data_IF_176589590638
#
_entry.id   IF_176589590638
#
_cell.length_a   1.000
_cell.length_b   1.000
_cell.length_c   1.000
_cell.angle_alpha   90.00
_cell.angle_beta   90.00
_cell.angle_gamma   90.00
#
_symmetry.space_group_name_H-M   'P 1'
#
loop_
_entity.id
_entity.type
_entity.pdbx_description
1 polymer ?
#
# COMPACT_ATOMS: atom_id res chain seq x y z
N UNK A 1 -25.24 15.45 -14.51
CA UNK A 1 -23.35 15.32 -14.24
C UNK A 1 -24.02 14.13 -12.92
N UNK A 2 -23.38 13.27 -12.41
CA UNK A 2 -23.86 12.33 -11.17
C UNK A 2 -23.06 13.07 -10.21
N UNK A 3 -23.83 13.27 -9.08
CA UNK A 3 -23.01 13.70 -8.02
C UNK A 3 -22.74 12.49 -7.02
N UNK A 4 -21.91 11.87 -7.31
CA UNK A 4 -21.17 11.06 -6.70
C UNK A 4 -20.88 11.75 -5.21
N UNK A 5 -21.60 11.15 -4.18
CA UNK A 5 -21.09 11.78 -2.55
C UNK A 5 -20.26 11.41 -2.34
N UNK A 6 -19.27 12.72 -1.42
CA UNK A 6 -18.03 12.59 -1.15
C UNK A 6 -17.85 11.10 -0.20
N UNK A 7 -18.64 10.88 0.49
CA UNK A 7 -18.75 9.76 1.40
C UNK A 7 -18.50 8.01 0.55
N UNK A 8 -19.70 8.15 -0.65
CA UNK A 8 -19.25 7.45 -1.44
C UNK A 8 -17.76 6.99 -2.01
N UNK A 9 -17.79 7.96 -2.55
CA UNK A 9 -15.87 8.49 -3.38
C UNK A 9 -14.88 7.65 -2.36
N UNK A 10 -14.96 8.63 -0.86
CA UNK A 10 -13.82 8.28 -0.21
C UNK A 10 -13.85 6.57 0.15
N UNK A 11 -15.10 5.89 0.51
CA UNK A 11 -15.37 4.56 0.61
C UNK A 11 -15.00 3.30 -0.86
N UNK A 12 -15.05 4.28 -1.97
CA UNK A 12 -15.05 3.24 -3.41
C UNK A 12 -13.27 3.42 -3.80
N UNK A 13 -12.46 4.64 -3.22
CA UNK A 13 -11.21 4.65 -3.37
C UNK A 13 -10.29 3.99 -2.24
N UNK A 14 -10.95 3.47 -1.44
CA UNK A 14 -10.40 2.79 0.27
C UNK A 14 -10.62 1.71 -0.40
N UNK A 15 -11.32 0.97 -0.63
CA UNK A 15 -11.44 -0.42 -1.92
C UNK A 15 -10.88 -0.94 -2.52
N UNK A 16 -10.48 -0.01 -3.44
CA UNK A 16 -9.53 0.13 -4.07
C UNK A 16 -8.11 0.05 -4.05
N UNK A 17 -7.80 1.18 -2.79
CA UNK A 17 -6.77 0.79 -2.31
C UNK A 17 -6.26 -0.67 -1.24
N UNK A 18 -6.98 -1.03 -0.82
CA UNK A 18 -7.18 -2.09 -0.20
C UNK A 18 -6.58 -3.37 -1.05
N UNK A 19 -7.45 -3.48 -2.11
CA UNK A 19 -7.18 -4.46 -3.24
C UNK A 19 -5.37 -4.12 -3.80
N UNK A 20 -5.19 -3.33 -3.81
CA UNK A 20 -3.82 -3.30 -4.13
C UNK A 20 -2.48 -3.34 -3.14
N UNK A 21 -3.06 -3.47 -1.99
CA UNK A 21 -1.88 -3.65 -1.36
C UNK A 21 -2.35 -4.76 -0.87
N UNK A 22 -2.97 -5.58 -1.40
CA UNK A 22 -3.32 -7.13 -1.07
C UNK A 22 -2.44 -7.66 -2.35
N UNK A 23 -2.70 -6.98 -3.03
CA UNK A 23 -2.05 -7.39 -4.55
C UNK A 23 -0.27 -7.17 -4.31
N UNK A 24 0.37 -6.08 -3.60
CA UNK A 24 1.43 -5.89 -2.96
C UNK A 24 1.61 -6.69 -2.24
N UNK A 25 1.29 -7.87 -1.34
CA UNK A 25 1.94 -8.41 -0.60
C UNK A 25 2.19 -10.21 -0.90
N UNK A 26 0.81 -10.03 -1.49
CA UNK A 26 0.62 -11.63 -2.03
C UNK A 26 1.61 -11.73 -3.11
N UNK A 27 2.06 -10.50 -4.24
CA UNK A 27 3.18 -10.69 -5.22
C UNK A 27 4.48 -10.28 -4.75
N UNK A 28 5.10 -10.33 -3.29
CA UNK A 28 6.26 -10.24 -2.95
C UNK A 28 6.92 -11.87 -2.69
N UNK A 29 8.05 -12.27 -3.07
CA UNK A 29 8.58 -13.21 -2.59
C UNK A 29 9.77 -13.07 -1.40
N UNK A 30 9.48 -13.89 -0.36
CA UNK A 30 10.33 -14.32 0.69
C UNK A 30 11.92 -14.50 0.33
N UNK A 31 12.06 -15.42 -0.32
CA UNK A 31 13.43 -15.58 -0.89
C UNK A 31 14.20 -14.33 -1.41
N UNK A 32 13.34 -13.74 -2.63
CA UNK A 32 14.11 -12.16 -3.32
C UNK A 32 14.11 -11.69 -2.27
N UNK A 33 12.97 -11.31 -1.13
CA UNK A 33 13.11 -10.44 -0.16
C UNK A 33 14.44 -10.26 0.20
N UNK A 34 14.27 -11.67 1.55
CA UNK A 34 15.99 -12.27 2.23
C UNK A 34 17.09 -12.00 1.00
N UNK A 35 17.42 -11.78 -0.05
CA UNK A 35 18.48 -11.54 -0.94
C UNK A 35 18.46 -10.03 -1.20
N UNK A 36 17.92 -9.32 -1.06
CA UNK A 36 17.44 -8.25 -1.67
C UNK A 36 17.06 -6.93 -0.79
N UNK A 37 17.51 -7.45 0.68
CA UNK A 37 17.18 -6.35 1.59
C UNK A 37 18.03 -5.19 1.14
N UNK A 38 19.07 -5.43 1.27
CA UNK A 38 19.73 -3.96 1.25
C UNK A 38 19.41 -3.00 0.04
N UNK A 39 19.02 -3.53 -1.46
CA UNK A 39 18.26 -2.74 -2.21
C UNK A 39 17.45 -2.44 -2.14
N UNK A 40 15.81 -2.78 -0.82
CA UNK A 40 14.95 -2.73 -1.25
C UNK A 40 15.29 -1.79 -0.01
N UNK A 41 16.03 -1.40 1.33
CA UNK A 41 16.06 -0.23 1.91
C UNK A 41 16.60 1.10 1.29
N UNK A 42 17.31 1.11 0.63
CA UNK A 42 18.34 1.58 -0.26
C UNK A 42 17.08 2.63 -1.34
N UNK A 43 16.06 1.49 -2.18
CA UNK A 43 15.83 2.15 -2.97
C UNK A 43 14.17 2.75 -2.69
N UNK A 44 13.96 2.19 -1.25
CA UNK A 44 12.27 2.24 -0.30
C UNK A 44 12.79 3.71 0.55
N UNK A 45 13.89 4.45 0.36
CA UNK A 45 14.07 5.43 1.43
C UNK A 45 15.05 6.59 0.29
N UNK A 46 15.99 6.43 -0.26
CA UNK A 46 17.00 7.63 -0.86
C UNK A 46 16.26 8.13 -1.40
N UNK A 47 15.62 7.48 -2.58
CA UNK A 47 14.87 8.04 -3.45
C UNK A 47 13.79 9.25 -3.14
N UNK A 48 12.81 8.51 -2.11
CA UNK A 48 11.72 9.67 -1.91
C UNK A 48 12.13 10.57 -1.17
N UNK A 49 13.62 10.80 -0.49
CA UNK A 49 14.19 11.59 0.36
C UNK A 49 14.54 12.92 -0.88
N UNK A 50 15.07 12.10 -2.08
CA UNK A 50 15.99 13.07 -2.40
C UNK A 50 14.72 13.81 -3.84
N UNK A 51 14.01 12.97 -4.07
CA UNK A 51 12.78 13.41 -5.01
C UNK A 51 12.21 14.21 -4.12
N UNK A 52 11.37 13.99 -3.24
CA UNK A 52 10.74 15.13 -1.94
C UNK A 52 11.76 16.59 -1.63
N UNK A 53 13.36 16.75 -1.59
CA UNK A 53 13.96 17.71 -1.18
C UNK A 53 13.95 18.47 -2.55
N UNK A 54 13.86 17.62 -4.11
CA UNK A 54 14.33 18.75 -4.82
C UNK A 54 12.71 18.78 -5.25
N UNK A 55 11.60 18.36 -4.99
CA UNK A 55 10.39 18.52 -5.30
C UNK A 55 9.68 20.08 -4.37
N UNK A 56 10.62 20.49 -3.26
CA UNK A 56 10.54 21.35 -2.30
C UNK A 56 11.34 22.59 -2.66
N UNK A 57 12.64 21.86 -3.43
CA UNK A 57 13.84 23.13 -4.06
C UNK A 57 13.04 23.83 -5.41
N UNK A 58 12.24 23.19 -6.04
CA UNK A 58 11.86 23.72 -7.22
C UNK A 58 10.53 24.28 -6.93
N UNK A 59 9.72 23.85 -5.80
CA UNK A 59 8.60 24.48 -5.74
C UNK A 59 8.55 25.59 -4.76
N UNK A 60 9.32 25.85 -3.95
CA UNK A 60 9.92 26.96 -3.56
C UNK A 60 10.15 28.84 -4.60
N UNK A 61 10.85 27.97 -5.68
CA UNK A 61 11.23 29.23 -6.66
C UNK A 61 9.49 29.29 -8.10
N UNK A 62 8.86 27.75 -7.75
CA UNK A 62 8.10 28.41 -8.88
C UNK A 62 6.68 28.46 -8.44
N UNK A 63 6.15 28.11 -7.13
CA UNK A 63 5.27 28.37 -6.68
C UNK A 63 5.23 29.57 -5.51
N UNK A 64 4.60 30.36 -5.65
CA UNK A 64 4.23 31.24 -4.54
C UNK A 64 3.47 30.74 -3.06
N UNK A 65 3.77 29.69 -2.41
CA UNK A 65 3.43 29.24 -0.77
C UNK A 65 4.03 29.42 -0.26
N UNK A 66 3.37 29.35 0.96
CA UNK A 66 4.52 29.19 2.21
C UNK A 66 5.25 28.09 2.06
N UNK A 67 6.59 28.05 2.99
CA UNK A 67 7.21 27.15 2.97
C UNK A 67 6.31 25.84 3.90
N UNK A 68 5.78 26.00 4.96
CA UNK A 68 5.24 24.97 5.96
C UNK A 68 4.17 24.18 4.48
N UNK A 69 3.10 24.56 4.02
CA UNK A 69 2.40 24.45 2.91
C UNK A 69 3.33 23.26 1.60
N UNK A 70 4.45 23.71 1.14
CA UNK A 70 5.18 23.22 0.29
C UNK A 70 5.85 22.31 0.12
N UNK A 71 6.14 22.36 2.19
CA UNK A 71 6.63 21.24 2.52
C UNK A 71 6.03 20.14 2.40
N UNK A 72 4.68 19.99 2.98
CA UNK A 72 3.33 19.13 2.63
C UNK A 72 2.94 18.77 1.09
N UNK A 73 3.35 19.43 0.38
CA UNK A 73 3.04 19.17 -1.42
C UNK A 73 4.25 18.03 -1.66
N UNK A 74 5.49 18.73 -1.74
CA UNK A 74 6.87 17.44 -2.00
C UNK A 74 6.81 15.95 -1.06
N UNK A 75 5.70 16.02 0.09
CA UNK A 75 6.08 14.61 0.71
C UNK A 75 4.56 13.71 -0.01
N UNK A 76 3.27 14.68 -0.08
CA UNK A 76 2.17 14.20 -1.33
C UNK A 76 3.10 13.35 -2.25
N UNK A 77 3.73 14.28 -2.71
CA UNK A 77 3.91 14.19 -4.52
C UNK A 77 5.47 13.43 -4.59
N UNK A 78 5.82 12.99 -3.73
CA UNK A 78 7.05 12.48 -3.38
C UNK A 78 7.22 10.69 -3.63
N UNK A 79 6.10 9.68 -3.11
CA UNK A 79 6.10 8.46 -3.21
C UNK A 79 5.90 8.18 -4.62
N UNK A 80 5.89 7.08 -4.98
CA UNK A 80 6.00 5.95 -6.14
C UNK A 80 4.86 5.89 -6.02
N UNK A 81 3.92 5.86 -7.48
CA UNK A 81 2.27 5.37 -7.30
C UNK A 81 2.65 3.52 -7.38
N UNK A 82 1.93 2.91 -6.15
CA UNK A 82 1.63 1.75 -6.03
C UNK A 82 0.47 1.03 -7.16
N UNK A 83 -0.41 2.20 -7.49
CA UNK A 83 -1.01 1.64 -8.83
C UNK A 83 -0.89 1.17 -9.97
N UNK A 84 0.32 1.50 -10.20
CA UNK A 84 1.37 1.61 -11.40
C UNK A 84 2.21 0.30 -11.45
N UNK A 85 3.36 1.03 -10.22
CA UNK A 85 4.17 0.30 -10.02
C UNK A 85 4.18 -1.64 -9.79
N UNK A 86 3.21 -1.78 -8.75
CA UNK A 86 3.20 -3.41 -8.80
C UNK A 86 2.35 -4.05 -9.78
N UNK A 87 0.99 -3.53 -10.58
CA UNK A 87 0.69 -3.77 -11.61
C UNK A 87 1.59 -4.64 -12.57
N UNK A 88 2.60 -3.52 -12.97
CA UNK A 88 3.41 -3.74 -14.33
C UNK A 88 4.43 -4.57 -13.30
N UNK A 89 5.42 -4.29 -12.81
CA UNK A 89 6.33 -5.57 -11.89
C UNK A 89 5.39 -7.21 -11.92
N UNK A 90 3.85 -6.82 -11.26
CA UNK A 90 4.17 -8.32 -11.42
C UNK A 90 3.54 -8.96 -12.80
N UNK A 91 3.16 -8.16 -13.93
CA UNK A 91 3.50 -8.39 -15.03
C UNK A 91 4.92 -9.16 -15.82
N UNK A 92 5.72 -8.16 -15.57
CA UNK A 92 7.38 -8.63 -15.33
C UNK A 92 7.65 -9.83 -14.92
N UNK A 93 6.95 -10.25 -13.87
CA UNK A 93 6.96 -11.78 -13.00
C UNK A 93 6.81 -12.67 -13.82
N UNK A 94 5.54 -12.29 -14.31
CA UNK A 94 4.79 -13.39 -14.89
C UNK A 94 5.14 -13.79 -16.25
N UNK A 95 6.02 -13.01 -17.30
CA UNK A 95 6.98 -12.78 -18.30
C UNK A 95 8.70 -13.28 -17.93
N UNK A 96 8.40 -13.98 -16.22
CA UNK A 96 9.89 -14.29 -16.31
C UNK A 96 11.01 -13.15 -16.25
N UNK A 97 10.66 -12.15 -16.18
CA UNK A 97 11.77 -10.78 -16.00
C UNK A 97 12.09 -10.56 -14.59
N UNK A 98 13.25 -10.33 -14.15
CA UNK A 98 13.59 -10.20 -12.88
C UNK A 98 13.18 -11.04 -11.56
N UNK A 99 12.41 -11.97 -12.20
CA UNK A 99 12.64 -13.96 -10.92
C UNK A 99 13.33 -13.86 -10.39
N UNK A 100 14.06 -14.42 -11.39
CA UNK A 100 15.68 -14.81 -10.82
C UNK A 100 16.68 -13.91 -9.62
N UNK A 101 16.72 -12.83 -10.51
CA UNK A 101 17.40 -11.48 -9.45
C UNK A 101 16.53 -11.70 -8.33
N UNK A 102 15.49 -11.40 -8.09
CA UNK A 102 14.59 -11.22 -7.38
C UNK A 102 14.13 -9.58 -7.34
N UNK A 103 14.47 -8.92 -8.18
CA UNK A 103 14.80 -7.28 -8.72
C UNK A 103 12.68 -7.08 -8.57
N UNK A 104 12.19 -7.90 -9.26
CA UNK A 104 10.59 -6.82 -9.39
C UNK A 104 10.39 -7.19 -8.16
N UNK A 105 10.40 -8.37 -7.47
CA UNK A 105 9.84 -8.48 -6.01
C UNK A 105 10.56 -7.44 -5.06
N UNK A 106 11.95 -6.72 -5.45
CA UNK A 106 12.40 -5.62 -4.30
C UNK A 106 12.12 -4.15 -5.02
N UNK A 107 11.77 -4.29 -6.02
CA UNK A 107 10.72 -2.90 -6.49
C UNK A 107 9.87 -2.92 -5.78
N UNK A 108 8.72 -4.02 -5.77
CA UNK A 108 7.41 -3.97 -4.79
C UNK A 108 7.39 -3.46 -3.63
N UNK A 109 8.35 -4.37 -3.24
CA UNK A 109 8.80 -3.89 -1.59
C UNK A 109 9.48 -2.70 -1.59
N UNK A 110 10.00 -1.95 -1.74
CA UNK A 110 10.70 -0.86 -1.95
C UNK A 110 9.53 0.12 -2.56
N UNK A 111 8.45 -0.01 -3.26
CA UNK A 111 7.95 1.03 -3.26
C UNK A 111 6.75 1.05 -2.40
N UNK A 112 6.52 -0.02 -1.56
CA UNK A 112 5.19 -0.12 -0.55
C UNK A 112 5.99 0.61 0.60
N UNK A 113 7.46 0.31 1.07
CA UNK A 113 8.55 1.35 1.87
C UNK A 113 8.08 2.35 1.74
N UNK A 114 8.76 3.14 0.32
CA UNK A 114 8.40 4.85 0.07
C UNK A 114 7.17 4.94 0.22
N UNK A 115 6.27 4.25 0.11
CA UNK A 115 4.87 5.01 0.23
C UNK A 115 4.66 4.46 1.83
N UNK A 116 4.87 3.86 2.61
CA UNK A 116 4.69 3.88 3.93
C UNK A 116 5.39 4.93 4.93
N UNK A 117 6.80 5.41 4.77
CA UNK A 117 7.86 6.70 5.02
C UNK A 117 6.67 8.18 4.82
N UNK A 118 6.21 8.07 3.20
CA UNK A 118 5.71 9.33 3.22
C UNK A 118 4.43 9.39 3.94
N UNK A 119 4.12 8.47 4.12
CA UNK A 119 2.53 8.41 4.86
C UNK A 119 2.76 9.20 6.53
N UNK A 120 3.71 8.21 6.71
CA UNK A 120 4.43 8.45 8.07
C UNK A 120 4.74 10.43 8.04
N UNK A 121 5.36 10.58 7.57
CA UNK A 121 5.89 11.89 7.67
C UNK A 121 5.15 12.86 6.93
N UNK A 122 3.89 12.47 6.27
CA UNK A 122 2.49 13.64 6.19
C UNK A 122 1.65 13.57 7.33
N UNK A 123 1.53 12.14 7.78
CA UNK A 123 0.86 12.71 9.12
C UNK A 123 1.23 13.20 10.35
N UNK A 124 2.94 13.18 10.58
CA UNK A 124 3.44 14.61 11.50
C UNK A 124 3.28 15.50 11.27
N UNK A 125 3.63 16.08 9.76
CA UNK A 125 3.39 17.23 9.55
C UNK A 125 2.42 18.11 9.09
N UNK A 126 1.33 17.38 9.08
CA UNK A 126 -0.05 18.01 9.13
C UNK A 126 -0.32 18.12 10.14
N UNK A 127 -0.37 17.45 11.02
CA UNK A 127 -0.65 17.39 12.61
C UNK A 127 0.30 18.94 13.59
N UNK A 128 1.52 18.93 13.17
CA UNK A 128 2.08 19.98 13.11
C UNK A 128 2.25 21.29 12.64
N UNK A 129 1.70 21.11 11.31
CA UNK A 129 1.08 22.12 10.87
C UNK A 129 -0.21 23.19 11.41
N UNK A 130 -0.92 22.24 11.31
CA UNK A 130 -2.56 22.73 11.46
C UNK A 130 -2.86 22.68 13.24
N UNK A 131 -2.37 21.57 13.74
CA UNK A 131 -3.23 21.05 15.00
C UNK A 131 -2.10 21.58 15.88
N UNK A 132 -0.86 21.77 15.65
CA UNK A 132 -0.05 22.60 16.53
C UNK A 132 0.66 21.62 17.98
N UNK A 133 0.44 20.45 17.28
CA UNK A 133 0.79 19.40 18.58
C UNK A 133 2.31 18.92 18.49
N UNK A 134 2.93 19.06 19.25
CA UNK A 134 4.17 18.33 20.11
C UNK A 134 4.91 17.29 18.85
N UNK A 135 5.56 17.53 18.00
CA UNK A 135 5.96 16.40 17.06
C UNK A 135 6.59 15.38 17.80
N UNK A 136 6.57 15.15 18.96
CA UNK A 136 7.50 14.03 19.51
C UNK A 136 6.00 13.10 19.85
N UNK A 137 4.79 13.94 20.01
CA UNK A 137 3.71 12.92 20.52
C UNK A 137 2.99 12.54 19.36
N UNK A 138 3.00 13.47 17.80
CA UNK A 138 2.64 12.85 16.72
C UNK A 138 3.85 11.44 16.45
N UNK A 139 5.08 11.77 16.61
CA UNK A 139 6.26 10.55 15.88
C UNK A 139 5.51 9.29 16.59
N UNK A 140 5.54 9.87 18.18
CA UNK A 140 5.24 8.03 19.21
C UNK A 140 3.90 8.07 18.91
N UNK A 141 2.62 8.71 18.31
CA UNK A 141 1.57 7.53 17.63
C UNK A 141 1.88 7.02 16.10
N UNK A 142 2.23 7.20 15.35
CA UNK A 142 2.82 6.91 14.45
C UNK A 142 3.74 5.85 14.34
N UNK A 143 4.52 5.86 15.12
CA UNK A 143 5.47 4.55 15.96
C UNK A 143 4.90 3.59 16.21
N UNK A 144 3.84 3.80 16.88
CA UNK A 144 3.01 2.78 17.90
C UNK A 144 1.90 2.07 16.48
N UNK A 145 1.53 2.97 15.59
CA UNK A 145 0.98 2.55 14.65
C UNK A 145 1.24 1.67 13.66
N UNK A 146 2.97 1.96 13.46
CA UNK A 146 3.24 0.95 12.74
C UNK A 146 3.78 -0.39 13.20
N UNK A 147 4.05 -0.43 14.43
CA UNK A 147 4.12 -1.58 15.26
C UNK A 147 2.71 -2.44 15.68
N UNK A 148 1.66 -1.77 16.06
CA UNK A 148 0.73 -2.47 15.74
C UNK A 148 0.10 -2.73 14.45
N UNK A 149 0.68 -2.35 13.87
CA UNK A 149 0.35 -2.75 11.93
C UNK A 149 1.10 -3.83 11.73
N UNK A 150 2.46 -3.65 12.31
CA UNK A 150 3.36 -5.10 11.85
C UNK A 150 2.58 -6.46 12.93
N UNK A 151 2.39 -6.16 14.21
CA UNK A 151 1.74 -7.11 15.02
C UNK A 151 0.74 -7.58 14.53
N UNK A 152 -0.46 -6.94 14.18
CA UNK A 152 -1.96 -7.51 13.20
C UNK A 152 -1.95 -7.80 12.29
N UNK A 153 -0.88 -7.42 11.17
CA UNK A 153 -0.27 -8.01 9.92
C UNK A 153 0.12 -9.65 10.17
N UNK A 154 1.50 -9.99 10.50
CA UNK A 154 2.09 -11.15 11.02
C UNK A 154 1.21 -12.20 11.60
N UNK A 155 0.30 -11.47 13.00
CA UNK A 155 -0.69 -12.48 13.55
C UNK A 155 -1.84 -12.88 12.79
N UNK A 156 -2.35 -12.22 12.18
CA UNK A 156 -3.23 -11.95 11.09
C UNK A 156 -3.43 -12.52 9.80
N UNK A 157 -2.08 -12.71 8.87
CA UNK A 157 -1.76 -13.80 8.37
C UNK A 157 -0.90 -15.26 8.61
N UNK A 158 -0.52 -15.44 9.93
CA UNK A 158 -0.62 -16.51 10.52
C UNK A 158 -1.59 -17.42 11.06
N UNK A 159 -2.82 -16.73 11.56
CA UNK A 159 -4.42 -17.47 11.19
C UNK A 159 -4.82 -17.46 10.08
N UNK A 160 -4.60 -16.44 8.81
CA UNK A 160 -5.07 -17.10 7.39
C UNK A 160 -4.60 -17.73 7.26
N UNK A 161 -3.19 -18.28 7.05
CA UNK A 161 -2.14 -19.72 6.84
C UNK A 161 -2.91 -20.97 7.71
N UNK A 162 -3.99 -20.59 8.36
CA UNK A 162 -4.36 -21.77 9.02
C UNK A 162 -5.65 -22.31 8.56
N UNK A 163 -6.45 -21.51 8.25
CA UNK A 163 -7.82 -21.18 8.07
C UNK A 163 -7.84 -20.43 6.62
N UNK A 164 -8.77 -21.07 5.51
CA UNK A 164 -9.86 -22.34 6.09
C UNK A 164 -8.89 -23.60 5.76
N UNK A 165 -9.22 -24.80 6.35
CA UNK A 165 -9.32 -26.08 5.89
C UNK A 165 -8.92 -26.43 4.88
N UNK A 166 -7.71 -27.39 4.81
CA UNK A 166 -7.51 -27.33 2.64
C UNK A 166 -8.33 -28.14 1.81
N UNK A 167 -9.47 -29.38 2.75
CA UNK A 167 -9.85 -29.82 2.23
C UNK A 167 -11.73 -28.94 1.53
N UNK A 168 -12.26 -27.60 1.77
CA UNK A 168 -12.98 -27.11 1.65
C UNK A 168 -13.12 -27.14 0.27
N UNK A 169 -14.32 -27.11 -0.39
CA UNK A 169 -14.71 -26.82 -1.63
C UNK A 169 -14.59 -25.41 -2.10
N UNK A 170 -13.78 -24.64 -3.01
CA UNK A 170 -13.52 -23.26 -3.60
C UNK A 170 -12.81 -22.81 -2.75
N UNK A 171 -11.59 -23.51 -2.03
CA UNK A 171 -10.83 -22.71 -1.48
C UNK A 171 -9.95 -21.36 -1.59
N UNK A 172 -9.73 -21.35 -2.92
CA UNK A 172 -9.44 -20.03 -3.15
C UNK A 172 -10.08 -18.70 -3.37
N UNK A 173 -11.42 -19.35 -3.73
CA UNK A 173 -12.27 -17.99 -3.70
C UNK A 173 -12.45 -17.96 -2.06
N UNK A 174 -12.75 -18.85 -1.07
CA UNK A 174 -12.75 -18.50 0.09
C UNK A 174 -11.99 -17.91 1.28
N UNK A 175 -10.61 -18.27 0.73
CA UNK A 175 -9.41 -17.36 1.01
C UNK A 175 -9.28 -16.03 0.49
N UNK A 176 -9.40 -15.29 -0.43
CA UNK A 176 -9.82 -14.15 -1.13
C UNK A 176 -10.46 -13.20 -0.85
N UNK A 177 -11.96 -13.94 -0.30
CA UNK A 177 -12.95 -12.72 -0.04
C UNK A 177 -12.81 -12.89 1.53
N UNK A 178 -12.07 -13.82 2.33
CA UNK A 178 -11.89 -13.27 3.65
C UNK A 178 -10.71 -12.69 3.92
N UNK A 179 -9.77 -12.80 3.24
CA UNK A 179 -8.73 -11.48 2.89
C UNK A 179 -8.70 -9.88 2.33
N UNK A 180 -9.70 -10.24 1.78
CA UNK A 180 -10.34 -8.71 1.23
C UNK A 180 -11.23 -8.21 2.32
N UNK A 181 -12.17 -9.23 2.81
CA UNK A 181 -13.09 -8.52 4.50
C UNK A 181 -12.00 -7.90 5.58
N UNK A 182 -11.15 -8.62 6.20
CA UNK A 182 -10.16 -8.55 6.99
C UNK A 182 -9.82 -7.35 6.64
N UNK A 183 -8.99 -7.39 5.22
CA UNK A 183 -8.21 -6.41 5.23
C UNK A 183 -8.90 -4.69 4.73
N UNK A 184 -10.45 -5.00 4.22
CA UNK A 184 -10.66 -3.80 4.30
C UNK A 184 -11.31 -3.48 5.83
N UNK A 185 -12.20 -3.66 6.21
CA UNK A 185 -11.88 -3.16 7.66
C UNK A 185 -11.20 -3.50 8.36
N UNK A 186 -9.68 -3.58 7.81
CA UNK A 186 -8.58 -2.83 9.26
C UNK A 186 -8.31 -1.76 8.29
N UNK A 187 -8.98 -1.24 7.07
CA UNK A 187 -8.12 -0.01 6.53
C UNK A 187 -9.37 0.84 6.79
N UNK A 188 -10.65 0.33 6.76
CA UNK A 188 -11.98 1.66 7.37
C UNK A 188 -11.72 1.80 8.96
N UNK A 189 -11.65 0.65 10.05
CA UNK A 189 -11.20 0.87 11.34
C UNK A 189 -9.76 1.59 11.81
N UNK A 190 -9.01 1.32 10.46
CA UNK A 190 -7.65 2.54 10.97
C UNK A 190 -8.01 3.77 10.24
N UNK A 191 -8.72 4.23 9.49
CA UNK A 191 -9.17 5.42 9.48
C UNK A 191 -9.79 6.18 10.62
N UNK A 192 -10.89 5.24 11.38
CA UNK A 192 -11.97 5.70 11.90
C UNK A 192 -11.01 6.38 13.36
N UNK A 193 -10.01 5.35 13.44
CA UNK A 193 -8.82 5.67 14.80
C UNK A 193 -7.91 6.99 14.55
N UNK A 194 -8.22 7.36 13.54
CA UNK A 194 -6.77 8.08 12.87
C UNK A 194 -5.33 7.53 12.17
N UNK A 195 -4.98 6.07 12.46
CA UNK A 195 -4.22 5.56 12.42
C UNK A 195 -3.92 5.26 11.12
N UNK A 196 -3.93 5.82 10.12
CA UNK A 196 -4.02 5.34 8.79
C UNK A 196 -2.97 4.60 8.57
N UNK A 197 -1.79 4.72 8.77
CA UNK A 197 -0.30 4.10 8.54
C UNK A 197 -0.76 2.31 8.91
N UNK A 198 -1.47 2.21 10.25
CA UNK A 198 -1.39 1.00 10.84
C UNK A 198 -1.88 -0.07 9.75
N UNK A 199 -3.57 0.44 8.89
CA UNK A 199 -4.18 -0.08 8.42
C UNK A 199 -3.09 -1.12 6.90
N UNK A 200 -2.33 0.25 6.53
CA UNK A 200 -1.68 0.06 5.36
C UNK A 200 -0.71 -0.53 5.61
N UNK A 201 0.23 -1.27 6.44
CA UNK A 201 1.32 -1.96 6.85
C UNK A 201 0.35 -3.58 7.26
N UNK A 202 -0.35 -3.26 8.07
CA UNK A 202 -1.49 -4.64 8.60
C UNK A 202 -1.52 -5.26 7.36
N UNK A 203 -2.57 -4.73 6.61
CA UNK A 203 -3.00 -5.01 4.99
C UNK A 203 -1.90 -6.05 4.35
N UNK A 204 -0.89 -5.10 4.46
CA UNK A 204 0.63 -5.48 2.96
C UNK A 204 1.18 -7.13 3.92
N UNK A 205 1.45 -6.79 5.38
CA UNK A 205 2.16 -8.21 5.83
C UNK A 205 1.07 -8.94 6.24
N UNK A 206 -0.35 -9.10 6.15
CA UNK A 206 -0.94 -10.09 6.51
C UNK A 206 -1.36 -11.08 4.74
N UNK A 207 -1.15 -10.13 3.84
CA UNK A 207 -1.49 -10.65 2.58
C UNK A 207 -0.06 -11.32 1.74
N UNK A 208 0.97 -10.92 2.38
CA UNK A 208 2.63 -11.63 2.10
C UNK A 208 2.75 -12.58 3.27
N UNK A 209 2.11 -12.67 4.60
CA UNK A 209 2.69 -13.80 5.17
C UNK A 209 1.44 -14.69 5.44
N UNK A 210 0.22 -14.21 4.68
CA UNK A 210 -1.06 -15.46 4.01
C UNK A 210 -0.22 -16.13 3.18
N UNK A 211 0.13 -15.31 2.05
CA UNK A 211 0.54 -16.03 1.07
C UNK A 211 1.60 -16.61 1.05
N UNK A 212 2.75 -16.21 1.42
CA UNK A 212 3.66 -17.72 2.12
C UNK A 212 3.78 -18.49 2.28
N UNK A 213 2.71 -18.97 3.42
CA UNK A 213 1.98 -19.24 4.18
C UNK A 213 1.14 -20.70 2.93
N UNK A 214 0.67 -20.51 2.33
CA UNK A 214 -0.06 -21.11 1.47
C UNK A 214 0.87 -21.50 0.16
N UNK A 215 1.66 -20.58 -0.61
CA UNK A 215 2.87 -21.53 -1.27
C UNK A 215 3.88 -22.34 -1.02
N UNK A 216 4.29 -22.56 0.68
CA UNK A 216 4.86 -23.63 1.30
C UNK A 216 3.82 -24.84 1.34
N UNK A 217 2.76 -24.88 1.61
CA UNK A 217 1.59 -25.68 1.62
C UNK A 217 1.49 -26.81 0.62
N UNK A 218 1.29 -25.86 -0.83
CA UNK A 218 0.65 -25.95 -1.77
C UNK A 218 2.06 -26.35 -2.69
N UNK A 219 2.26 -27.01 -3.05
CA UNK A 219 3.43 -27.41 -4.12
C UNK A 219 2.89 -26.49 -5.58
N UNK A 220 2.04 -26.16 -6.19
CA UNK A 220 2.14 -25.56 -7.30
C UNK A 220 2.36 -24.28 -7.31
N UNK A 221 2.96 -23.69 -8.68
CA UNK A 221 3.76 -22.19 -8.97
C UNK A 221 2.45 -21.81 -9.22
N UNK A 222 1.26 -22.02 -8.94
CA UNK A 222 0.09 -21.10 -10.05
C UNK A 222 -0.74 -20.66 -8.33
N UNK A 223 -0.64 -19.41 -8.49
CA UNK A 223 -1.66 -18.50 -6.99
C UNK A 223 -2.90 -18.54 -7.73
N UNK A 224 -3.70 -19.24 -7.59
CA UNK A 224 -5.13 -18.73 -8.00
C UNK A 224 -5.94 -17.85 -7.09
N UNK A 225 -5.39 -17.44 -5.94
CA UNK A 225 -5.85 -15.98 -5.44
C UNK A 225 -5.28 -14.73 -6.00
N UNK A 226 -3.86 -15.02 -6.42
CA UNK A 226 -3.22 -14.05 -7.05
C UNK A 226 -3.96 -13.55 -7.99
N UNK A 227 -4.51 -14.54 -9.00
CA UNK A 227 -5.14 -13.89 -9.76
C UNK A 227 -6.40 -13.39 -9.96
N UNK A 228 -7.62 -14.10 -8.74
CA UNK A 228 -8.38 -13.46 -8.35
C UNK A 228 -8.10 -11.73 -8.47
N UNK A 229 -7.51 -11.53 -7.38
CA UNK A 229 -7.07 -10.01 -6.97
C UNK A 229 -6.38 -9.38 -8.40
N UNK A 230 -5.72 -9.77 -9.24
CA UNK A 230 -5.43 -9.44 -10.56
C UNK A 230 -6.46 -8.89 -11.36
N UNK A 231 -7.74 -9.79 -11.64
CA UNK A 231 -8.71 -9.50 -11.84
C UNK A 231 -9.61 -8.39 -11.50
N UNK A 232 -9.68 -8.20 -10.18
CA UNK A 232 -10.48 -7.64 -9.67
C UNK A 232 -10.02 -6.23 -9.89
N UNK A 233 -8.68 -6.39 -9.84
CA UNK A 233 -7.62 -4.63 -10.06
C UNK A 233 -8.05 -4.18 -11.52
N UNK A 234 -7.72 -5.43 -12.38
CA UNK A 234 -8.06 -4.51 -13.78
C UNK A 234 -8.49 -4.50 -14.86
N UNK A 235 -9.78 -4.97 -14.29
CA UNK A 235 -11.21 -4.84 -14.31
C UNK A 235 -12.11 -3.69 -13.64
N UNK A 236 -11.62 -3.65 -12.63
CA UNK A 236 -12.70 -2.94 -11.29
C UNK A 236 -12.07 -1.63 -10.84
N UNK A 237 -10.70 -2.03 -10.21
CA UNK A 237 -10.27 -0.83 -8.90
C UNK A 237 -9.45 -0.18 -9.59
N UNK A 238 -8.77 -0.21 -10.75
CA UNK A 238 -8.06 0.66 -11.49
C UNK A 238 -8.81 1.72 -12.04
N UNK A 239 -9.93 1.16 -12.78
CA UNK A 239 -11.10 2.26 -13.67
C UNK A 239 -11.61 3.01 -12.76
N UNK A 240 -12.23 2.27 -11.33
CA UNK A 240 -12.47 3.38 -10.18
C UNK A 240 -11.91 4.07 -9.61
N UNK A 241 -10.31 4.04 -9.32
CA UNK A 241 -9.82 4.74 -8.75
C UNK A 241 -9.10 6.40 -9.61
N UNK A 242 -8.55 5.58 -10.75
CA UNK A 242 -8.59 7.16 -11.59
C UNK A 242 -9.58 7.81 -11.93
N UNK A 243 -10.72 7.19 -12.24
CA UNK A 243 -12.56 7.86 -12.87
C UNK A 243 -12.58 8.65 -11.43
N UNK A 244 -11.88 8.32 -10.40
CA UNK A 244 -12.75 9.31 -8.68
C UNK A 244 -11.72 10.22 -8.61
N UNK A 245 -10.03 9.86 -8.85
CA UNK A 245 -9.55 11.13 -8.71
C UNK A 245 -9.31 12.23 -9.83
N UNK A 246 -9.73 11.70 -11.26
CA UNK A 246 -10.14 12.58 -11.93
C UNK A 246 -11.08 13.82 -11.90
N UNK A 247 -12.37 12.75 -11.07
CA UNK A 247 -13.61 13.39 -10.69
C UNK A 247 -13.06 14.08 -9.48
N UNK A 248 -12.10 14.45 -8.52
CA UNK A 248 -11.80 15.19 -7.50
C UNK A 248 -11.03 17.34 -8.34
N UNK A 249 -10.62 16.99 -9.97
CA UNK A 249 -10.22 18.38 -10.49
C UNK A 249 -11.64 18.81 -10.80
N UNK A 250 -11.77 19.76 -9.73
CA UNK A 250 -12.81 20.92 -9.85
C UNK A 250 -11.89 22.24 -10.50
N UNK A 251 -12.66 21.76 -12.21
CA UNK A 251 -11.71 22.59 -13.73
C UNK A 251 -13.05 23.61 -13.23
N UNK A 252 -12.94 24.86 -12.51
CA UNK A 252 -13.28 25.93 -12.40
C UNK A 252 -12.21 26.85 -12.97
N UNK A 253 -13.36 27.29 -14.37
CA UNK A 253 -12.78 28.76 -14.37
C UNK A 253 -13.04 29.83 -13.31
#
# INVERSE_FOLDING_TARGET
>A
MLYVDEACRSFLCRIALTVVLIRAGIGVDLDAVKKTKSLICRLGVVPPIVEGVVIFALGTLILPMDLKMQLLFAIILAPTSPAVVIPTMLGFMKKGYGTLTGTSSAIIASSTIDNIICIVAYNVLVSVVFSSVLLRYEFSIQFTAAVLGVIIGIFGGFIFRIHPHIGSNNLHIVRAILLFSVCAALNFVSLAIEMSTMGVIATVLMSFTASNGWKKTMESKFYHEAEIFTFIWDYFAVQMLFSLIGFQFQLNQ
#
